data_IF_911298381975
#
_entry.id   IF_911298381975
#
_cell.length_a   1.000
_cell.length_b   1.000
_cell.length_c   1.000
_cell.angle_alpha   90.00
_cell.angle_beta   90.00
_cell.angle_gamma   90.00
#
_symmetry.space_group_name_H-M   'P 1'
#
loop_
_entity.id
_entity.type
_entity.pdbx_description
1 polymer ?
#
# COMPACT_ATOMS: atom_id res chain seq x y z
N UNK A 1 -0.87 7.47 12.22
CA UNK A 1 0.59 7.86 12.41
C UNK A 1 1.59 6.32 12.25
N UNK A 2 2.42 6.16 11.29
CA UNK A 2 3.15 5.35 10.55
C UNK A 2 4.58 5.54 11.07
N UNK A 3 5.30 4.47 11.91
CA UNK A 3 6.77 3.99 12.19
C UNK A 3 7.35 3.06 11.10
N UNK A 4 8.65 3.35 10.64
CA UNK A 4 9.06 2.12 9.51
C UNK A 4 10.79 1.94 10.03
N UNK A 5 10.09 0.61 10.58
CA UNK A 5 11.28 -0.48 11.72
C UNK A 5 12.00 -1.33 10.59
N UNK A 6 13.09 -0.42 9.38
CA UNK A 6 13.71 -0.76 9.04
C UNK A 6 14.25 -2.42 9.00
N UNK A 7 15.06 -2.42 10.40
CA UNK A 7 16.12 -3.56 10.87
C UNK A 7 14.63 -5.07 11.29
N UNK A 8 13.41 -4.78 11.45
CA UNK A 8 12.44 -5.71 11.61
C UNK A 8 11.54 -5.98 9.78
N UNK A 9 12.06 -5.27 9.46
CA UNK A 9 11.17 -5.22 8.11
C UNK A 9 9.74 -5.10 8.25
N UNK A 10 9.43 -3.93 9.27
CA UNK A 10 7.87 -3.97 9.20
C UNK A 10 7.73 -2.22 9.30
N UNK A 11 5.96 -1.90 9.47
CA UNK A 11 5.70 -0.70 10.42
C UNK A 11 4.38 -0.89 11.01
N UNK A 12 4.81 -0.15 11.91
CA UNK A 12 4.13 -0.02 13.18
C UNK A 12 2.75 1.50 13.06
N UNK A 13 1.71 0.52 13.29
CA UNK A 13 0.47 1.67 12.64
C UNK A 13 0.01 2.36 14.12
N UNK A 14 -0.05 3.10 14.30
CA UNK A 14 -0.71 4.23 15.85
C UNK A 14 -1.48 5.17 15.45
N UNK A 15 -2.49 5.19 16.35
CA UNK A 15 -3.26 6.26 16.66
C UNK A 15 -2.82 7.61 16.51
N UNK A 16 -3.43 8.90 15.89
CA UNK A 16 -2.32 9.89 16.55
C UNK A 16 -3.20 10.62 17.70
N UNK A 17 -4.49 10.42 17.76
CA UNK A 17 -5.27 10.83 18.72
C UNK A 17 -4.93 10.46 20.41
N UNK A 18 -4.84 9.05 19.84
CA UNK A 18 -4.53 8.35 21.68
C UNK A 18 -2.98 7.70 21.97
N UNK A 19 -2.49 7.57 20.26
CA UNK A 19 -0.61 6.86 20.76
C UNK A 19 -0.96 5.71 20.70
N UNK A 20 -2.16 4.92 20.41
CA UNK A 20 -2.07 3.67 20.79
C UNK A 20 -1.60 3.03 19.37
N UNK A 21 -0.95 1.69 19.46
CA UNK A 21 -0.90 0.56 18.30
C UNK A 21 -1.74 0.24 17.95
N UNK A 22 -2.14 0.39 16.50
CA UNK A 22 -3.25 -0.30 16.22
C UNK A 22 -2.98 -1.39 15.12
N UNK A 23 -1.77 -1.46 15.13
CA UNK A 23 -1.17 -2.96 14.14
C UNK A 23 0.36 -2.97 13.79
N UNK A 24 0.46 -3.92 13.02
CA UNK A 24 2.10 -4.10 12.41
C UNK A 24 1.21 -4.51 10.92
N UNK A 25 2.63 -3.74 10.01
CA UNK A 25 2.28 -3.89 8.88
C UNK A 25 3.75 -4.42 8.38
N UNK A 26 3.95 -5.65 7.41
CA UNK A 26 5.67 -5.90 6.59
C UNK A 26 5.30 -4.84 5.76
N UNK A 27 6.84 -4.70 5.54
CA UNK A 27 7.85 -4.21 5.05
C UNK A 27 7.65 -2.12 5.38
N UNK A 28 7.85 -1.13 4.20
CA UNK A 28 8.05 -0.12 4.02
C UNK A 28 7.19 0.59 3.29
N UNK A 29 6.76 1.82 3.75
CA UNK A 29 5.52 2.72 3.18
C UNK A 29 6.06 3.33 1.54
N UNK A 30 6.01 3.14 1.03
CA UNK A 30 6.05 3.50 -0.41
C UNK A 30 5.83 4.63 -0.79
N UNK A 31 4.00 4.79 -0.86
CA UNK A 31 2.91 5.88 -0.76
C UNK A 31 1.71 5.43 -0.30
N UNK A 32 0.85 6.66 0.03
CA UNK A 32 -0.52 6.70 0.19
C UNK A 32 -1.70 7.08 -0.67
N UNK A 33 -2.95 7.12 -0.49
CA UNK A 33 -3.62 7.58 -1.37
C UNK A 33 -3.74 9.01 -0.12
N UNK A 34 -4.39 10.08 -1.01
CA UNK A 34 -4.80 11.55 -0.40
C UNK A 34 -5.78 11.58 0.42
N UNK A 35 -6.62 10.29 0.37
CA UNK A 35 -7.38 10.54 1.61
C UNK A 35 -7.15 9.79 2.83
N UNK A 36 -5.50 9.26 2.61
CA UNK A 36 -5.05 8.64 3.44
C UNK A 36 -5.88 6.73 4.07
N UNK A 37 -7.18 6.39 2.97
CA UNK A 37 -7.47 4.88 3.77
C UNK A 37 -6.86 3.88 2.62
N UNK A 38 -5.67 4.26 1.63
CA UNK A 38 -4.93 2.85 1.08
C UNK A 38 -3.53 3.70 1.07
N UNK A 39 -2.60 2.61 1.35
CA UNK A 39 -1.07 2.59 1.48
C UNK A 39 -0.58 1.34 0.55
N UNK A 40 0.73 2.03 -0.51
CA UNK A 40 1.23 0.88 -0.62
C UNK A 40 2.36 0.66 0.00
N UNK A 41 2.35 -0.38 0.45
CA UNK A 41 3.60 -1.57 1.16
C UNK A 41 5.06 -1.59 0.10
N UNK A 42 5.93 -1.87 0.18
CA UNK A 42 6.70 -2.64 -0.39
C UNK A 42 7.14 -3.31 0.73
N UNK A 43 7.54 -4.61 0.78
CA UNK A 43 7.80 -5.83 1.43
C UNK A 43 8.74 -6.54 1.65
N UNK A 44 9.41 -6.53 0.29
CA UNK A 44 10.72 -6.87 -0.39
C UNK A 44 11.26 -6.48 -1.78
N UNK A 45 12.23 -5.71 -2.15
CA UNK A 45 12.26 -5.25 -3.85
C UNK A 45 11.37 -6.43 -4.72
N UNK A 46 10.62 -5.31 -4.93
CA UNK A 46 9.46 -5.25 -6.04
C UNK A 46 7.88 -6.12 -5.61
N UNK A 47 8.00 -6.62 -4.55
CA UNK A 47 7.21 -7.09 -3.97
C UNK A 47 6.12 -6.35 -3.21
N UNK A 48 4.98 -5.95 -3.45
CA UNK A 48 4.25 -4.97 -2.50
C UNK A 48 2.83 -5.05 -2.58
N UNK A 49 2.35 -4.52 -1.42
CA UNK A 49 0.77 -5.02 -1.25
C UNK A 49 0.20 -3.22 -1.19
N UNK A 50 -1.08 -3.45 -1.49
CA UNK A 50 -1.73 -2.25 -1.35
C UNK A 50 -2.77 -2.87 0.49
N UNK A 51 -2.67 -1.61 1.44
CA UNK A 51 -3.51 -2.20 2.61
C UNK A 51 -4.58 -1.18 2.94
N UNK A 52 -5.64 -1.76 3.63
CA UNK A 52 -6.49 -0.77 3.89
C UNK A 52 -6.67 -0.19 5.16
N UNK A 53 -5.71 1.46 5.49
CA UNK A 53 -5.78 1.79 7.08
C UNK A 53 -6.45 2.03 7.96
N UNK A 54 -7.73 1.51 7.68
CA UNK A 54 -8.85 0.97 8.53
C UNK A 54 -9.10 -0.13 9.26
N UNK A 55 -8.59 -1.56 8.53
CA UNK A 55 -8.79 -2.65 8.64
C UNK A 55 -7.26 -3.34 8.55
N UNK A 56 -6.37 -2.53 7.99
CA UNK A 56 -5.30 -3.56 8.36
C UNK A 56 -5.09 -4.83 7.24
N UNK A 57 -6.07 -4.82 6.36
CA UNK A 57 -5.80 -6.33 5.53
C UNK A 57 -5.36 -5.27 4.40
N UNK A 58 -4.60 -6.71 3.45
CA UNK A 58 -4.17 -6.53 1.88
C UNK A 58 -5.60 -6.56 0.81
N UNK A 59 -5.39 -5.40 0.37
CA UNK A 59 -6.50 -5.28 -0.89
C UNK A 59 -6.36 -5.42 -2.41
N UNK A 60 -5.14 -5.74 -2.37
CA UNK A 60 -4.19 -6.17 -3.90
C UNK A 60 -3.30 -6.34 -3.29
N UNK A 61 -2.52 -7.07 -4.43
CA UNK A 61 -0.95 -7.83 -3.96
C UNK A 61 -0.54 -7.12 -5.43
N UNK A 62 0.88 -6.79 -5.64
CA UNK A 62 2.05 -6.67 -6.93
C UNK A 62 2.83 -7.53 -6.74
N UNK A 63 3.42 -8.02 -7.70
CA UNK A 63 4.88 -8.36 -8.07
C UNK A 63 5.48 -7.18 -9.25
N UNK A 64 6.57 -6.65 -9.48
CA UNK A 64 7.60 -5.93 -9.87
C UNK A 64 8.36 -7.07 -10.30
N UNK A 65 9.67 -6.45 -11.15
CA UNK A 65 10.53 -7.14 -11.81
C UNK A 65 11.79 -6.81 -11.10
N UNK A 66 11.34 -5.59 -10.14
CA UNK A 66 12.87 -5.06 -9.57
C UNK A 66 11.97 -4.04 -8.43
N UNK A 67 12.78 -3.48 -7.63
CA UNK A 67 12.20 -2.65 -6.47
C UNK A 67 11.70 -0.92 -7.21
N UNK A 68 10.68 -0.64 -5.90
CA UNK A 68 9.51 0.39 -6.35
C UNK A 68 10.97 1.56 -6.22
N UNK A 69 11.26 2.29 -7.08
CA UNK A 69 11.82 3.82 -6.85
C UNK A 69 10.98 4.80 -6.47
N UNK A 70 9.94 4.79 -7.24
CA UNK A 70 8.51 5.74 -6.97
C UNK A 70 7.44 5.11 -7.20
N UNK A 71 6.36 5.60 -6.35
CA UNK A 71 5.06 5.71 -6.72
C UNK A 71 3.92 6.80 -6.43
N UNK A 72 2.96 6.86 -7.50
CA UNK A 72 2.23 7.95 -6.49
C UNK A 72 0.56 7.59 -7.08
N UNK A 73 -0.49 7.93 -6.17
CA UNK A 73 -1.74 7.87 -7.04
C UNK A 73 -2.07 8.96 -7.08
N UNK A 74 -3.24 8.94 -8.21
CA UNK A 74 -3.79 10.26 -8.58
C UNK A 74 -5.18 9.54 -7.83
N UNK A 75 -5.99 11.36 -8.00
CA UNK A 75 -7.33 11.63 -7.85
C UNK A 75 -8.65 11.16 -7.61
N UNK A 76 -8.15 10.36 -8.87
CA UNK A 76 -9.14 9.16 -9.47
C UNK A 76 -9.04 7.55 -8.77
N UNK A 77 -8.03 7.49 -8.05
CA UNK A 77 -7.21 6.19 -7.26
C UNK A 77 -6.38 5.30 -8.25
N UNK A 78 -6.30 6.21 -9.32
CA UNK A 78 -5.35 4.81 -10.46
C UNK A 78 -3.71 5.63 -9.38
N UNK A 79 -2.97 4.42 -9.72
CA UNK A 79 -1.63 3.85 -9.30
C UNK A 79 -0.56 4.26 -9.99
N UNK A 80 0.53 4.92 -9.87
CA UNK A 80 1.62 4.80 -11.21
C UNK A 80 2.86 4.42 -10.31
N UNK A 81 3.40 3.26 -10.46
CA UNK A 81 4.40 3.08 -10.09
C UNK A 81 6.03 2.92 -11.12
N UNK A 82 6.70 3.67 -10.66
CA UNK A 82 8.41 3.42 -11.07
C UNK A 82 9.47 2.41 -10.57
N UNK A 83 9.84 1.62 -11.32
CA UNK A 83 10.92 0.61 -10.65
C UNK A 83 12.03 1.32 -11.37
N UNK A 84 13.11 0.37 -10.38
CA UNK A 84 14.35 0.86 -10.27
C UNK A 84 14.96 0.72 -11.73
N UNK A 85 14.75 -0.35 -12.45
CA UNK A 85 14.96 -0.58 -13.79
C UNK A 85 14.39 0.65 -14.84
N UNK A 86 13.70 1.74 -14.50
CA UNK A 86 12.65 2.50 -15.14
C UNK A 86 11.67 1.95 -16.06
N UNK A 87 11.29 1.16 -15.33
CA UNK A 87 9.59 0.28 -15.64
C UNK A 87 8.83 1.01 -15.15
N UNK A 88 7.38 1.60 -15.98
CA UNK A 88 6.58 3.10 -15.32
C UNK A 88 5.20 1.74 -15.89
N UNK A 89 4.90 1.35 -14.52
CA UNK A 89 3.09 0.71 -14.45
C UNK A 89 1.98 1.59 -14.26
N UNK A 90 0.69 1.01 -14.80
CA UNK A 90 0.00 2.26 -14.51
C UNK A 90 -1.59 1.23 -13.86
N UNK A 91 -1.54 1.08 -12.78
CA UNK A 91 -2.84 0.25 -12.22
C UNK A 91 -3.71 1.26 -11.72
N UNK A 92 -5.09 0.08 -12.50
CA UNK A 92 -6.24 0.69 -11.92
C UNK A 92 -6.77 0.83 -10.70
N UNK A 93 -7.55 1.72 -10.17
CA UNK A 93 -7.86 1.68 -8.92
C UNK A 93 -8.87 0.03 -8.45
N UNK A 94 -8.58 -0.12 -7.46
CA UNK A 94 -9.36 -1.59 -6.99
C UNK A 94 -11.12 -1.75 -7.10
N UNK A 95 -11.69 -2.39 -8.20
CA UNK A 95 -12.80 -2.34 -8.20
C UNK A 95 -13.49 -2.82 -7.13
N UNK A 96 -14.60 -2.41 -6.92
CA UNK A 96 -15.64 -2.27 -5.58
C UNK A 96 -15.95 -3.78 -5.49
N UNK A 97 -15.78 -4.89 -4.74
CA UNK A 97 -16.92 -5.83 -4.76
C UNK A 97 -17.63 -6.26 -5.79
N UNK A 98 -17.66 -6.64 -6.58
CA UNK A 98 -19.33 -7.16 -6.90
C UNK A 98 -19.97 -8.07 -6.53
N UNK A 99 -20.41 -7.55 -6.03
CA UNK A 99 -21.58 -8.68 -4.97
C UNK A 99 -22.54 -9.46 -6.15
N UNK A 100 -22.25 -10.72 -6.52
CA UNK A 100 -22.76 -11.60 -7.39
C UNK A 100 -23.99 -12.12 -6.52
N UNK A 101 -25.14 -10.91 -7.39
CA UNK A 101 -26.55 -11.27 -7.17
C UNK A 101 -26.89 -12.53 -7.80
N UNK A 102 -26.88 -13.39 -6.01
CA UNK A 102 -27.32 -14.82 -6.27
C UNK A 102 -28.91 -14.54 -6.89
N UNK A 103 -29.30 -15.87 -7.64
CA UNK A 103 -30.62 -15.31 -8.54
C UNK A 103 -30.67 -16.64 -8.02
#
# INVERSE_FOLDING_TARGET
MFLTDTDNNRTLVYSVSSGEQKGVLTGHIVNGTIKGNIILMENTDGVADLYSTATLQPVAHFGFPSRIAHAYFAEDGKLTVVTAEQTVYQIAPPSAPQNASAK
#
